data_IF_128364160391
#
_entry.id   IF_128364160391
#
_cell.length_a   1.000
_cell.length_b   1.000
_cell.length_c   1.000
_cell.angle_alpha   90.00
_cell.angle_beta   90.00
_cell.angle_gamma   90.00
#
_symmetry.space_group_name_H-M   'P 1'
#
loop_
_entity.id
_entity.type
_entity.pdbx_description
1 polymer ?
#
# COMPACT_ATOMS: atom_id res chain seq x y z
N UNK A 1 20.60 -3.49 -13.53
CA UNK A 1 20.43 -5.15 -12.86
C UNK A 1 18.55 -5.62 -12.85
N UNK A 2 17.72 -4.43 -12.61
CA UNK A 2 16.17 -4.75 -12.51
C UNK A 2 15.62 -5.14 -13.39
N UNK A 3 15.91 -4.38 -14.58
CA UNK A 3 15.09 -4.52 -15.78
C UNK A 3 15.09 -6.15 -16.21
N UNK A 4 16.18 -6.60 -16.27
CA UNK A 4 16.00 -8.06 -17.32
C UNK A 4 15.20 -9.34 -16.36
N UNK A 5 14.60 -9.10 -15.25
CA UNK A 5 13.81 -9.82 -14.41
C UNK A 5 12.24 -9.38 -14.52
N UNK A 6 12.12 -8.25 -15.10
CA UNK A 6 10.25 -8.31 -15.19
C UNK A 6 10.03 -8.49 -16.73
N UNK A 7 10.96 -8.55 -17.34
CA UNK A 7 10.92 -9.11 -19.26
C UNK A 7 10.25 -10.46 -19.17
N UNK A 8 10.27 -11.37 -18.32
CA UNK A 8 10.08 -12.54 -17.60
C UNK A 8 8.76 -12.67 -17.59
N UNK A 9 8.35 -11.95 -17.10
CA UNK A 9 6.97 -12.20 -15.90
C UNK A 9 5.49 -11.76 -17.46
N UNK A 10 4.79 -12.93 -17.24
CA UNK A 10 3.96 -12.66 -18.34
C UNK A 10 2.77 -11.84 -17.75
N UNK A 11 2.56 -11.35 -18.72
CA UNK A 11 1.21 -9.80 -18.39
C UNK A 11 -0.04 -10.64 -17.16
N UNK A 12 -0.38 -11.76 -17.20
CA UNK A 12 -1.21 -12.03 -16.84
C UNK A 12 -0.61 -12.67 -14.86
N UNK A 13 0.62 -12.49 -15.06
CA UNK A 13 0.90 -12.33 -13.96
C UNK A 13 1.46 -11.15 -13.06
N UNK A 14 1.89 -10.14 -14.07
CA UNK A 14 1.68 -8.36 -13.46
C UNK A 14 0.12 -8.66 -13.17
N UNK A 15 -0.72 -8.92 -14.17
CA UNK A 15 -2.25 -8.11 -13.49
C UNK A 15 -2.39 -9.03 -11.93
N UNK A 16 -2.08 -10.30 -11.57
CA UNK A 16 -2.52 -10.65 -10.59
C UNK A 16 -1.24 -10.08 -9.03
N UNK A 17 -0.73 -9.79 -9.75
CA UNK A 17 0.44 -8.80 -8.61
C UNK A 17 0.22 -7.66 -8.27
N UNK A 18 -0.24 -6.99 -8.80
CA UNK A 18 -1.27 -5.69 -8.56
C UNK A 18 -2.49 -5.51 -8.48
N UNK A 19 -2.85 -6.67 -8.63
CA UNK A 19 -4.38 -6.76 -7.45
C UNK A 19 -4.26 -7.27 -6.42
N UNK A 20 -3.43 -8.21 -6.00
CA UNK A 20 -2.92 -8.13 -4.66
C UNK A 20 -2.35 -6.97 -4.25
N UNK A 21 -1.23 -5.85 -4.61
CA UNK A 21 -1.12 -4.97 -4.09
C UNK A 21 -1.83 -4.41 -4.12
N UNK A 22 -2.65 -3.66 -4.71
CA UNK A 22 -4.04 -2.97 -4.62
C UNK A 22 -4.92 -3.40 -3.61
N UNK A 23 -5.29 -4.64 -2.94
CA UNK A 23 -6.07 -5.16 -1.86
C UNK A 23 -5.27 -4.96 -0.79
N UNK A 24 -3.48 -5.46 -1.20
CA UNK A 24 -3.25 -4.57 0.54
C UNK A 24 -3.32 -3.33 0.36
N UNK A 25 -2.90 -2.70 -0.63
CA UNK A 25 -2.73 -1.57 -0.09
C UNK A 25 -4.27 -0.70 0.29
N UNK A 26 -5.25 -1.36 -0.04
CA UNK A 26 -6.47 -0.68 1.04
C UNK A 26 -6.77 -1.36 1.99
N UNK A 27 -6.09 -2.48 2.64
CA UNK A 27 -5.74 -3.40 3.95
C UNK A 27 -5.29 -2.28 4.54
N UNK A 28 -4.21 -1.48 4.21
CA UNK A 28 -2.95 -0.50 4.84
C UNK A 28 -3.98 0.42 5.11
N UNK A 29 -4.52 0.98 4.26
CA UNK A 29 -5.08 2.28 4.54
C UNK A 29 -6.12 2.17 5.32
N UNK A 30 -7.39 1.37 5.39
CA UNK A 30 -7.84 0.71 6.05
C UNK A 30 -8.02 1.10 7.08
N UNK A 31 -6.74 0.27 7.93
CA UNK A 31 -6.33 -0.21 9.71
C UNK A 31 -5.79 1.32 9.90
N UNK A 32 -5.29 2.03 8.70
CA UNK A 32 -4.52 3.59 9.69
C UNK A 32 -5.69 4.32 9.48
N UNK A 33 -6.81 4.20 8.83
CA UNK A 33 -8.41 4.92 9.14
C UNK A 33 -8.76 4.77 10.54
N UNK A 34 -8.72 3.88 10.89
CA UNK A 34 -9.50 2.92 11.64
C UNK A 34 -8.41 3.24 13.20
N UNK A 35 -7.30 3.42 13.00
CA UNK A 35 -6.42 3.56 14.08
C UNK A 35 -6.44 5.43 14.29
N UNK A 36 -6.76 5.82 13.40
CA UNK A 36 -7.04 7.51 13.25
C UNK A 36 -8.31 7.69 14.11
N UNK A 37 -9.29 7.20 13.80
CA UNK A 37 -10.93 7.03 14.58
C UNK A 37 -10.51 6.48 16.30
N UNK A 38 -9.95 5.42 15.98
CA UNK A 38 -9.87 5.54 17.85
C UNK A 38 -9.07 6.46 18.52
N UNK A 39 -8.08 6.28 18.03
CA UNK A 39 -7.49 7.62 18.64
C UNK A 39 -8.09 9.16 18.39
N UNK A 40 -8.91 9.27 17.97
CA UNK A 40 -9.63 10.77 17.92
C UNK A 40 -11.02 10.52 19.04
N UNK A 41 -11.46 9.34 19.05
CA UNK A 41 -12.38 8.88 19.73
C UNK A 41 -11.39 9.11 21.51
N UNK A 42 -10.45 8.68 21.85
CA UNK A 42 -9.69 8.20 22.97
C UNK A 42 -9.09 9.89 23.13
N UNK A 43 -9.34 11.02 22.41
CA UNK A 43 -8.80 12.21 22.75
C UNK A 43 -9.92 13.01 22.86
N UNK A 44 -11.22 12.72 22.28
CA UNK A 44 -12.24 13.48 22.30
C UNK A 44 -12.87 12.96 23.98
N UNK A 45 -12.84 11.79 24.46
CA UNK A 45 -13.41 11.66 25.43
C UNK A 45 -12.30 11.25 26.76
N UNK A 46 -11.14 12.27 26.30
CA UNK A 46 -10.17 12.44 27.57
C UNK A 46 -9.70 11.43 28.23
N UNK A 47 -9.79 10.49 27.29
CA UNK A 47 -8.49 9.46 27.79
C UNK A 47 -6.88 9.59 27.13
N UNK A 48 -5.97 8.75 28.24
CA UNK A 48 -4.35 9.06 27.57
C UNK A 48 -4.33 8.74 25.77
N UNK A 49 -3.82 9.48 24.89
CA UNK A 49 -3.49 8.70 23.87
C UNK A 49 -2.49 7.37 23.82
N UNK A 50 -3.34 6.97 23.04
CA UNK A 50 -2.70 5.37 23.08
C UNK A 50 -1.41 5.36 21.75
N UNK A 51 -0.16 5.90 22.50
CA UNK A 51 0.89 6.01 21.60
C UNK A 51 1.49 4.75 20.91
N UNK A 52 0.52 3.47 21.18
CA UNK A 52 1.21 2.26 20.79
C UNK A 52 0.12 2.33 18.78
N UNK A 53 -1.14 2.61 19.09
CA UNK A 53 -1.67 3.20 17.79
C UNK A 53 -1.13 4.32 16.70
N UNK A 54 -0.34 5.02 17.23
CA UNK A 54 0.67 5.89 16.57
C UNK A 54 1.28 4.97 15.93
N UNK A 55 2.45 4.34 16.75
CA UNK A 55 3.79 3.12 16.61
C UNK A 55 3.44 2.34 14.96
N UNK A 56 1.86 2.04 15.02
CA UNK A 56 1.43 0.95 13.99
C UNK A 56 0.80 1.78 12.64
N UNK A 57 0.10 2.79 13.16
CA UNK A 57 -0.20 4.02 11.91
C UNK A 57 1.32 4.49 10.86
N UNK A 58 1.89 4.86 11.62
CA UNK A 58 3.20 5.11 11.05
C UNK A 58 3.97 4.23 9.38
N UNK A 59 4.24 3.08 10.34
CA UNK A 59 4.60 2.24 9.53
C UNK A 59 3.99 1.62 8.19
N UNK A 60 2.65 1.47 8.73
CA UNK A 60 1.47 1.44 7.87
C UNK A 60 1.26 2.23 6.24
N UNK A 61 1.54 3.65 7.39
CA UNK A 61 1.51 4.79 6.24
C UNK A 61 2.72 4.55 5.31
N UNK A 62 3.90 4.05 5.55
CA UNK A 62 5.22 4.06 4.88
C UNK A 62 4.98 3.08 4.32
N UNK A 63 4.47 1.53 4.23
CA UNK A 63 3.97 0.43 3.79
C UNK A 63 3.37 0.68 2.60
N UNK A 64 1.88 1.76 3.01
CA UNK A 64 1.40 2.11 1.93
C UNK A 64 1.97 2.90 0.48
N UNK A 65 2.53 3.56 1.05
CA UNK A 65 3.42 4.40 0.33
C UNK A 65 4.55 3.47 -1.03
N UNK A 66 4.87 2.80 -0.51
CA UNK A 66 5.74 1.82 -0.77
C UNK A 66 4.91 0.82 -1.97
N UNK A 67 3.64 0.71 -0.96
CA UNK A 67 3.05 -0.78 -2.41
C UNK A 67 2.49 0.30 -3.71
N UNK A 68 2.27 1.69 -3.09
CA UNK A 68 1.88 2.59 -4.05
C UNK A 68 2.40 2.92 -5.64
N UNK A 69 3.99 3.14 -4.73
CA UNK A 69 5.14 2.99 -5.92
C UNK A 69 5.42 2.08 -6.57
N UNK A 70 5.01 0.62 -6.57
CA UNK A 70 5.36 -0.68 -6.92
C UNK A 70 4.29 -1.01 -7.85
N UNK A 71 2.61 -0.42 -7.47
CA UNK A 71 1.54 -0.04 -8.21
C UNK A 71 1.73 0.55 -9.44
N UNK A 72 2.60 1.89 -9.22
CA UNK A 72 2.36 2.80 -10.19
C UNK A 72 3.65 2.06 -11.26
N UNK A 73 4.82 1.48 -11.17
CA UNK A 73 5.78 0.82 -11.80
C UNK A 73 5.42 -0.03 -12.41
N UNK A 74 4.40 -0.99 -11.90
CA UNK A 74 3.40 -2.55 -12.57
C UNK A 74 2.94 -1.67 -13.82
N UNK A 75 1.99 -1.02 -13.70
CA UNK A 75 1.34 0.30 -14.46
C UNK A 75 1.82 0.36 -15.20
N UNK A 76 3.15 1.21 -15.21
CA UNK A 76 4.27 1.97 -15.86
C UNK A 76 4.55 0.63 -17.44
N UNK A 77 4.94 -0.34 -16.74
CA UNK A 77 5.59 -1.45 -17.60
C UNK A 77 4.11 -1.77 -18.31
N UNK A 78 3.18 -2.56 -17.87
CA UNK A 78 1.97 -2.95 -18.56
C UNK A 78 1.43 -1.83 -19.73
N UNK A 79 1.98 -0.37 -19.42
CA UNK A 79 1.29 0.49 -20.37
C UNK A 79 2.20 0.20 -21.55
N UNK A 80 4.08 -0.18 -21.04
CA UNK A 80 5.01 0.30 -22.32
C UNK A 80 4.87 -1.00 -23.29
N UNK A 81 4.47 -2.58 -22.62
CA UNK A 81 4.35 -3.21 -23.20
C UNK A 81 2.67 -3.23 -24.23
N UNK A 82 2.05 -2.64 -23.61
CA UNK A 82 0.77 -2.28 -24.61
C UNK A 82 0.85 -1.75 -25.78
N UNK A 83 2.10 -0.04 -25.94
CA UNK A 83 2.72 0.39 -26.92
C UNK A 83 3.56 -0.01 -27.76
N UNK A 84 3.71 -1.28 -27.54
CA UNK A 84 4.46 -1.98 -28.55
C UNK A 84 3.77 -2.78 -29.30
#
# INVERSE_FOLDING_TARGET
MAKEKLEDISLDKLRKRKKISVVLLWVLIGVSILSIIIMLRDFIGGKQLNYSLLGVASPNLFFALYFYLGIKKINAEISRRKSQ
#
